data_IF_656363404919
#
_entry.id   IF_656363404919
#
_cell.length_a   1.000
_cell.length_b   1.000
_cell.length_c   1.000
_cell.angle_alpha   90.00
_cell.angle_beta   90.00
_cell.angle_gamma   90.00
#
_symmetry.space_group_name_H-M   'P 1'
#
loop_
_entity.id
_entity.type
_entity.pdbx_description
1 polymer ?
#
# COMPACT_ATOMS: atom_id res chain seq x y z
N UNK A 1 33.41 -7.69 42.22
CA UNK A 1 33.36 -7.03 41.10
C UNK A 1 32.77 -8.21 39.66
N UNK A 2 32.38 -9.51 39.44
CA UNK A 2 32.32 -10.21 38.80
C UNK A 2 30.66 -10.65 38.62
N UNK A 3 30.30 -9.72 39.07
CA UNK A 3 28.26 -9.89 38.60
C UNK A 3 28.07 -8.82 37.38
N UNK A 4 28.79 -7.65 36.83
CA UNK A 4 28.02 -6.81 35.88
C UNK A 4 28.55 -6.85 34.54
N UNK A 5 29.37 -8.22 34.67
CA UNK A 5 30.00 -8.58 32.84
C UNK A 5 29.19 -9.42 32.16
N UNK A 6 27.73 -10.61 33.07
CA UNK A 6 27.04 -11.72 32.65
C UNK A 6 25.72 -10.60 32.42
N UNK A 7 25.46 -9.74 32.73
CA UNK A 7 23.96 -9.15 32.77
C UNK A 7 23.98 -8.28 31.16
N UNK A 8 25.58 -7.63 31.27
CA UNK A 8 25.36 -6.60 29.86
C UNK A 8 25.54 -8.00 28.72
N UNK A 9 25.79 -8.81 28.60
CA UNK A 9 26.11 -10.03 27.55
C UNK A 9 24.82 -10.11 27.30
N UNK A 10 24.09 -10.53 28.59
CA UNK A 10 22.39 -10.98 28.28
C UNK A 10 21.46 -9.98 27.31
N UNK A 11 21.65 -8.94 27.89
CA UNK A 11 20.89 -7.56 27.14
C UNK A 11 21.01 -7.36 26.13
N UNK A 12 22.54 -7.25 25.56
CA UNK A 12 23.11 -7.57 23.90
C UNK A 12 22.02 -8.38 23.54
N UNK A 13 22.37 -9.91 23.30
CA UNK A 13 22.04 -10.98 23.14
C UNK A 13 20.69 -10.79 23.12
N UNK A 14 19.56 -10.77 24.08
CA UNK A 14 18.02 -10.00 24.30
C UNK A 14 17.62 -8.74 23.07
N UNK A 15 18.67 -7.93 23.00
CA UNK A 15 18.90 -6.88 22.29
C UNK A 15 19.07 -7.25 20.61
N UNK A 16 19.34 -8.03 20.13
CA UNK A 16 19.83 -8.74 19.31
C UNK A 16 18.74 -9.52 18.45
N UNK A 17 18.16 -10.19 19.46
CA UNK A 17 17.05 -11.52 18.89
C UNK A 17 15.51 -10.75 18.50
N UNK A 18 15.88 -9.13 19.32
CA UNK A 18 14.07 -8.80 19.26
C UNK A 18 14.29 -8.13 18.29
N UNK A 19 15.77 -7.34 17.52
CA UNK A 19 15.93 -6.85 16.24
C UNK A 19 15.86 -7.74 15.32
N UNK A 20 16.09 -9.04 15.13
CA UNK A 20 16.01 -9.52 14.30
C UNK A 20 14.56 -10.52 13.87
N UNK A 21 13.47 -10.50 15.43
CA UNK A 21 12.34 -11.17 15.01
C UNK A 21 11.09 -9.96 15.05
N UNK A 22 11.96 -8.40 14.56
CA UNK A 22 11.23 -7.44 13.99
C UNK A 22 11.20 -7.46 12.74
N UNK A 23 12.46 -7.61 12.29
CA UNK A 23 12.86 -7.57 11.04
C UNK A 23 12.28 -8.74 10.28
N UNK A 24 12.11 -9.90 10.51
CA UNK A 24 11.46 -10.65 10.16
C UNK A 24 9.59 -10.46 10.07
N UNK A 25 9.04 -9.69 11.17
CA UNK A 25 8.13 -9.25 10.62
C UNK A 25 7.40 -8.54 9.15
N UNK A 26 8.61 -7.33 9.45
CA UNK A 26 8.50 -6.19 8.55
C UNK A 26 8.60 -7.06 6.83
N UNK A 27 9.75 -7.72 7.21
CA UNK A 27 9.89 -9.04 5.58
C UNK A 27 8.65 -9.26 5.27
N UNK A 28 8.27 -9.88 6.30
CA UNK A 28 6.83 -11.04 6.13
C UNK A 28 5.59 -10.02 5.48
N UNK A 29 5.29 -8.54 6.32
CA UNK A 29 4.48 -7.78 5.51
C UNK A 29 5.14 -6.86 4.25
N UNK A 30 6.46 -6.76 4.11
CA UNK A 30 7.14 -6.83 2.44
C UNK A 30 6.15 -7.49 1.45
N UNK A 31 6.50 -8.39 1.74
CA UNK A 31 6.00 -9.99 0.81
C UNK A 31 4.72 -9.85 0.68
N UNK A 32 4.12 -9.83 1.91
CA UNK A 32 2.82 -10.06 1.80
C UNK A 32 1.55 -8.95 0.84
N UNK A 33 2.57 -7.67 0.91
CA UNK A 33 1.87 -6.18 0.37
C UNK A 33 2.26 -6.49 -0.94
N UNK A 34 3.56 -6.34 -1.57
CA UNK A 34 3.48 -7.14 -2.77
C UNK A 34 2.63 -7.85 -3.60
N UNK A 35 2.07 -9.61 -2.72
CA UNK A 35 1.86 -10.28 -3.42
C UNK A 35 0.37 -9.72 -3.39
N UNK A 36 -0.31 -8.66 -2.57
CA UNK A 36 -2.15 -8.15 -2.66
C UNK A 36 -1.70 -7.14 -3.80
N UNK A 37 -1.19 -6.47 -4.15
CA UNK A 37 -1.12 -5.35 -4.99
C UNK A 37 -0.92 -6.09 -6.33
N UNK A 38 -0.10 -7.18 -6.23
CA UNK A 38 0.08 -7.96 -7.82
C UNK A 38 -1.07 -8.51 -7.96
N UNK A 39 -2.04 -8.92 -7.25
CA UNK A 39 -3.86 -9.57 -7.00
C UNK A 39 -4.54 -8.18 -7.58
N UNK A 40 -4.60 -7.13 -6.92
CA UNK A 40 -5.22 -6.06 -7.25
C UNK A 40 -4.87 -5.86 -8.72
N UNK A 41 -4.03 -5.67 -9.23
CA UNK A 41 -3.73 -5.68 -10.77
C UNK A 41 -3.73 -6.58 -12.10
N UNK A 42 -4.26 -7.64 -11.44
CA UNK A 42 -4.74 -9.15 -11.90
C UNK A 42 -6.14 -8.41 -12.06
N UNK A 43 -6.29 -7.71 -11.30
CA UNK A 43 -8.06 -7.74 -11.16
C UNK A 43 -8.41 -6.61 -12.31
N UNK A 44 -8.03 -5.67 -11.37
CA UNK A 44 -7.88 -4.55 -12.60
C UNK A 44 -7.44 -4.12 -14.08
N UNK A 45 -6.87 -5.05 -14.31
CA UNK A 45 -6.38 -5.84 -16.22
C UNK A 45 -8.14 -6.56 -16.36
N UNK A 46 -8.64 -7.02 -15.70
CA UNK A 46 -9.82 -7.89 -16.09
C UNK A 46 -10.92 -6.88 -16.44
N UNK A 47 -11.33 -6.12 -15.37
CA UNK A 47 -12.43 -5.04 -15.29
C UNK A 47 -11.85 -4.17 -16.32
N UNK A 48 -10.76 -3.53 -16.38
CA UNK A 48 -10.10 -2.51 -17.72
C UNK A 48 -10.99 -3.03 -18.98
N UNK A 49 -10.14 -4.68 -19.19
CA UNK A 49 -10.47 -5.39 -20.59
C UNK A 49 -12.48 -5.18 -20.42
N UNK A 50 -13.21 -5.92 -19.43
CA UNK A 50 -14.50 -5.87 -19.48
C UNK A 50 -15.52 -4.39 -19.59
N UNK A 51 -14.85 -3.07 -18.91
CA UNK A 51 -15.24 -1.58 -19.36
C UNK A 51 -14.68 -1.42 -21.00
N UNK A 52 -13.67 -1.76 -21.32
CA UNK A 52 -13.57 -1.63 -22.98
C UNK A 52 -14.37 -2.61 -23.89
N UNK A 53 -14.87 -3.59 -23.50
CA UNK A 53 -15.60 -4.79 -24.28
C UNK A 53 -17.17 -4.08 -24.32
N UNK A 54 -18.14 -3.38 -23.13
CA UNK A 54 -18.95 -2.99 -23.17
C UNK A 54 -19.44 -1.64 -23.66
N UNK A 55 -17.90 -1.20 -23.58
CA UNK A 55 -18.18 0.28 -24.10
C UNK A 55 -18.29 -0.23 -25.53
N UNK A 56 -18.04 -0.28 -26.35
CA UNK A 56 -17.52 -1.05 -27.97
C UNK A 56 -19.18 -1.55 -28.23
N UNK A 57 -19.89 -2.59 -27.45
CA UNK A 57 -21.20 -2.81 -27.26
C UNK A 57 -22.12 -1.58 -27.11
N UNK A 58 -22.08 -0.73 -26.05
CA UNK A 58 -22.81 0.24 -26.34
C UNK A 58 -22.46 1.54 -27.06
N UNK A 59 -21.54 1.52 -28.11
CA UNK A 59 -21.63 2.16 -29.35
C UNK A 59 -22.15 1.55 -30.39
N UNK A 60 -22.16 0.09 -30.51
CA UNK A 60 -23.36 -0.36 -31.54
C UNK A 60 -24.70 -0.47 -31.27
N UNK A 61 -24.71 -0.51 -30.34
CA UNK A 61 -26.23 -0.50 -29.57
C UNK A 61 -26.55 0.88 -29.48
N UNK A 62 -26.10 1.78 -29.82
CA UNK A 62 -26.18 3.27 -30.16
C UNK A 62 -26.35 3.45 -31.77
N UNK A 63 -25.62 2.46 -32.28
CA UNK A 63 -25.56 2.98 -34.16
C UNK A 63 -27.07 1.85 -34.55
N UNK A 64 -27.71 1.45 -33.72
CA UNK A 64 -28.54 0.46 -34.33
C UNK A 64 -29.65 1.19 -33.90
N UNK A 65 -29.88 2.32 -33.25
CA UNK A 65 -31.12 2.85 -32.57
C UNK A 65 -31.25 2.39 -31.41
N UNK A 66 -30.95 0.99 -30.71
CA UNK A 66 -31.04 0.44 -29.65
C UNK A 66 -30.52 0.79 -28.10
N UNK A 67 -31.65 2.10 -27.79
CA UNK A 67 -31.47 2.84 -27.13
C UNK A 67 -31.75 2.48 -25.68
N UNK A 68 -32.51 1.27 -25.54
CA UNK A 68 -32.26 0.80 -24.32
C UNK A 68 -30.90 -0.45 -24.22
N UNK A 69 -30.62 -1.29 -24.91
CA UNK A 69 -29.69 -1.83 -24.61
C UNK A 69 -27.83 -0.39 -24.44
N UNK A 70 -27.97 0.50 -24.94
CA UNK A 70 -27.20 1.33 -24.57
C UNK A 70 -27.21 1.67 -23.55
N UNK A 71 -28.21 1.98 -23.15
CA UNK A 71 -28.93 2.36 -21.52
C UNK A 71 -28.38 1.22 -20.29
N UNK A 72 -28.10 0.10 -20.59
CA UNK A 72 -28.04 -0.95 -20.11
C UNK A 72 -26.57 -1.09 -19.86
N UNK A 73 -25.56 -1.17 -21.08
CA UNK A 73 -24.41 -0.85 -21.02
C UNK A 73 -23.41 0.17 -20.70
N UNK A 74 -24.09 1.21 -20.94
CA UNK A 74 -23.55 2.47 -19.73
C UNK A 74 -23.56 2.75 -18.53
N UNK A 75 -24.66 2.06 -18.17
CA UNK A 75 -25.24 1.73 -16.12
C UNK A 75 -23.43 0.70 -15.82
N UNK A 76 -23.90 -0.33 -16.41
CA UNK A 76 -22.53 -1.10 -16.23
C UNK A 76 -21.22 -0.85 -16.17
N UNK A 77 -20.83 0.24 -17.82
CA UNK A 77 -19.89 0.95 -17.27
C UNK A 77 -19.63 1.65 -16.29
N UNK A 78 -20.15 2.46 -15.66
CA UNK A 78 -20.27 3.51 -14.53
C UNK A 78 -20.00 2.46 -13.23
N UNK A 79 -20.67 1.31 -13.31
CA UNK A 79 -20.42 0.94 -11.74
C UNK A 79 -19.06 0.37 -12.52
N UNK A 80 -18.21 -0.49 -12.81
CA UNK A 80 -17.21 -0.77 -13.30
C UNK A 80 -16.00 0.14 -13.35
N UNK A 81 -16.20 1.40 -13.66
CA UNK A 81 -15.92 2.90 -13.07
C UNK A 81 -15.45 3.32 -11.75
N UNK A 82 -16.71 2.37 -10.83
CA UNK A 82 -16.56 3.39 -9.49
C UNK A 82 -15.61 1.90 -8.72
N UNK A 83 -15.48 0.90 -9.30
CA UNK A 83 -15.26 -0.79 -8.68
C UNK A 83 -13.72 -0.16 -9.00
N UNK A 84 -13.18 0.26 -10.47
CA UNK A 84 -12.03 0.16 -10.74
C UNK A 84 -11.50 1.68 -9.83
N UNK A 85 -11.81 2.98 -9.61
CA UNK A 85 -11.34 3.71 -9.39
C UNK A 85 -10.91 3.19 -7.71
N UNK A 86 -11.87 2.55 -6.87
CA UNK A 86 -11.18 2.02 -5.43
C UNK A 86 -10.21 0.97 -5.51
N UNK A 87 -9.99 0.52 -6.42
CA UNK A 87 -8.90 -0.55 -6.51
C UNK A 87 -7.70 0.05 -6.44
N UNK A 88 -7.38 1.34 -7.77
CA UNK A 88 -6.71 2.22 -8.20
C UNK A 88 -5.85 2.90 -6.97
N UNK A 89 -7.24 3.76 -6.28
CA UNK A 89 -6.69 4.48 -4.97
C UNK A 89 -5.89 3.03 -4.13
N UNK A 90 -6.91 1.91 -4.03
CA UNK A 90 -6.17 1.22 -2.75
C UNK A 90 -5.08 0.70 -3.19
N UNK A 91 -4.67 0.41 -4.38
CA UNK A 91 -3.29 -0.15 -4.60
C UNK A 91 -2.39 0.91 -4.81
N UNK A 92 -2.40 2.29 -5.11
CA UNK A 92 -1.59 3.64 -4.74
C UNK A 92 -1.42 3.46 -3.13
N UNK A 93 -2.03 3.13 -2.51
CA UNK A 93 -2.16 3.23 -0.78
C UNK A 93 -0.90 2.49 -0.28
N UNK A 94 -0.97 0.97 -0.91
CA UNK A 94 -0.44 -0.35 -0.46
C UNK A 94 0.82 0.14 -1.05
N UNK A 95 1.00 0.54 -2.64
CA UNK A 95 2.41 0.96 -3.39
C UNK A 95 3.15 1.71 -1.76
N UNK A 96 2.64 2.93 -1.40
CA UNK A 96 2.56 4.18 -0.81
C UNK A 96 3.42 3.40 0.34
N UNK A 97 2.66 2.39 1.07
CA UNK A 97 2.77 1.59 2.39
C UNK A 97 4.09 0.80 2.56
N UNK A 98 4.09 0.48 1.07
CA UNK A 98 5.00 -0.51 0.99
C UNK A 98 6.82 0.31 0.91
N UNK A 99 6.55 1.32 0.20
CA UNK A 99 8.04 1.98 0.21
C UNK A 99 8.03 2.59 1.00
N UNK A 100 7.06 2.87 2.22
CA UNK A 100 7.55 3.63 3.96
C UNK A 100 7.97 2.24 4.70
N UNK A 101 7.64 1.31 4.43
CA UNK A 101 8.34 0.01 5.14
C UNK A 101 9.56 -0.37 4.39
N UNK A 102 9.69 0.18 3.88
CA UNK A 102 11.28 -0.53 2.76
C UNK A 102 12.34 0.40 3.60
N UNK A 103 11.56 2.05 3.40
CA UNK A 103 12.28 3.05 4.14
C UNK A 103 12.82 2.63 5.26
N UNK A 104 11.80 2.22 6.21
CA UNK A 104 12.02 1.79 7.39
C UNK A 104 12.86 1.20 8.20
N UNK A 105 12.77 -0.12 7.38
CA UNK A 105 13.48 -1.77 7.40
C UNK A 105 15.27 -1.32 6.80
N UNK A 106 15.14 -0.51 6.63
CA UNK A 106 16.77 0.21 6.16
C UNK A 106 17.18 1.17 7.62
N UNK A 107 16.79 2.06 8.12
CA UNK A 107 16.38 3.21 8.80
C UNK A 107 16.48 2.33 10.55
N UNK A 108 15.81 1.33 10.79
CA UNK A 108 16.00 0.77 11.78
C UNK A 108 15.06 0.51 13.08
N UNK A 109 14.23 1.72 12.49
CA UNK A 109 13.51 2.39 13.99
C UNK A 109 11.99 1.54 13.42
N UNK A 110 11.48 0.58 14.08
CA UNK A 110 10.38 -0.29 12.78
C UNK A 110 9.49 -0.60 14.29
N UNK A 111 9.23 0.84 15.20
CA UNK A 111 8.37 1.30 16.29
C UNK A 111 7.40 2.21 15.70
N UNK A 112 8.05 3.33 15.11
CA UNK A 112 7.42 4.47 15.01
C UNK A 112 6.74 4.24 13.62
N UNK A 113 7.62 3.77 12.56
CA UNK A 113 6.73 3.06 11.47
C UNK A 113 5.59 2.08 12.04
N UNK A 114 5.58 1.12 12.22
CA UNK A 114 4.43 0.45 12.70
C UNK A 114 3.28 1.21 13.42
N UNK A 115 3.22 1.98 13.79
CA UNK A 115 2.30 3.11 14.26
C UNK A 115 1.85 4.03 13.23
N UNK A 116 2.85 4.61 12.15
CA UNK A 116 2.21 5.50 11.27
C UNK A 116 2.09 4.26 9.66
N UNK A 117 2.14 2.96 10.18
CA UNK A 117 1.51 2.26 8.32
C UNK A 117 0.02 1.48 9.56
N UNK A 118 -0.03 1.37 10.35
CA UNK A 118 -1.21 0.88 10.29
C UNK A 118 -2.87 1.16 10.16
N UNK A 119 -3.19 2.77 10.13
CA UNK A 119 -3.77 3.50 9.94
C UNK A 119 -4.05 3.32 7.97
N UNK A 120 -2.63 3.50 7.42
CA UNK A 120 -3.26 3.46 6.34
C UNK A 120 -3.35 2.17 5.74
N UNK A 121 -3.24 0.48 5.70
CA UNK A 121 -3.75 -0.45 6.11
C UNK A 121 -5.11 -0.79 6.56
N UNK A 122 -5.79 -0.28 7.76
CA UNK A 122 -6.67 0.07 7.97
C UNK A 122 -7.95 1.01 7.07
N UNK A 123 -7.59 1.82 6.27
CA UNK A 123 -8.00 2.52 5.38
C UNK A 123 -8.48 1.51 4.27
N UNK A 124 -7.02 1.28 3.64
CA UNK A 124 -7.16 0.01 2.39
C UNK A 124 -8.65 -1.14 2.42
N UNK A 125 -8.30 -1.53 3.57
CA UNK A 125 -9.14 -2.61 4.15
C UNK A 125 -10.37 -2.09 3.99
N UNK A 126 -10.97 -1.10 4.92
CA UNK A 126 -12.06 -1.00 4.85
C UNK A 126 -12.31 -0.18 2.91
N UNK A 127 -11.73 0.67 2.21
CA UNK A 127 -11.95 0.64 1.10
C UNK A 127 -12.27 -0.93 0.34
N UNK A 128 -11.46 -1.90 0.48
CA UNK A 128 -11.41 -2.91 -0.01
C UNK A 128 -12.59 -3.96 0.28
N UNK A 129 -13.39 -4.14 1.60
CA UNK A 129 -13.89 -4.96 2.24
C UNK A 129 -15.38 -4.62 1.13
N UNK A 130 -15.70 -4.28 0.55
CA UNK A 130 -17.32 -4.29 -0.53
C UNK A 130 -16.43 -4.73 -1.96
N UNK A 131 -15.25 -4.46 -2.31
CA UNK A 131 -15.06 -4.86 -4.16
C UNK A 131 -14.02 -6.05 -3.94
N UNK A 132 -12.86 -6.47 -3.04
CA UNK A 132 -12.48 -7.43 -2.80
C UNK A 132 -11.88 -7.60 -1.16
N UNK A 133 -13.47 -8.48 -1.09
CA UNK A 133 -13.19 -8.66 0.63
C UNK A 133 -12.22 -9.94 0.74
N UNK A 134 -11.59 -10.59 0.01
CA UNK A 134 -10.72 -11.40 0.72
C UNK A 134 -9.34 -10.59 0.70
N UNK A 135 -8.72 -9.53 -0.09
CA UNK A 135 -7.88 -9.19 0.12
C UNK A 135 -8.31 -8.09 1.26
N UNK A 136 -9.23 -7.84 1.49
CA UNK A 136 -9.48 -6.89 2.44
C UNK A 136 -8.87 -8.38 4.21
N UNK A 137 -9.61 -9.20 4.06
CA UNK A 137 -9.16 -10.44 5.30
C UNK A 137 -7.82 -10.40 5.10
N UNK A 138 -6.80 -10.57 3.83
CA UNK A 138 -5.51 -10.77 4.02
C UNK A 138 -4.39 -9.72 4.50
N UNK A 139 -5.34 -8.30 4.55
CA UNK A 139 -4.96 -7.32 5.40
C UNK A 139 -4.85 -7.28 6.58
N UNK A 140 -5.78 -8.29 7.21
CA UNK A 140 -5.81 -8.08 8.95
C UNK A 140 -3.80 -8.78 8.89
N UNK A 141 -4.17 -10.03 8.67
CA UNK A 141 -2.60 -10.56 8.69
C UNK A 141 -1.21 -9.71 9.02
N UNK A 142 -1.24 -8.59 7.88
CA UNK A 142 -0.03 -7.64 7.80
C UNK A 142 -0.81 -6.53 8.64
N UNK A 143 -2.03 -6.36 9.26
CA UNK A 143 -2.38 -5.44 10.63
C UNK A 143 -1.80 -5.94 11.96
N UNK A 144 -2.15 -7.44 12.09
CA UNK A 144 -1.49 -8.08 13.48
C UNK A 144 0.06 -8.22 13.25
N UNK A 145 0.72 -8.61 12.07
CA UNK A 145 2.22 -8.33 12.44
C UNK A 145 2.70 -7.19 12.99
N UNK A 146 2.02 -6.36 11.99
CA UNK A 146 2.60 -4.48 12.73
C UNK A 146 2.41 -4.41 14.47
N UNK A 147 1.09 -4.67 14.45
CA UNK A 147 0.39 -4.69 16.03
C UNK A 147 1.31 -5.55 17.35
N UNK A 148 1.85 -6.91 16.94
CA UNK A 148 2.72 -7.33 17.32
C UNK A 148 4.32 -7.24 17.17
N UNK A 149 4.56 -6.27 16.04
CA UNK A 149 5.81 -5.49 16.09
C UNK A 149 5.41 -4.62 17.28
N UNK A 150 4.51 -3.90 17.58
CA UNK A 150 4.74 -2.43 18.67
C UNK A 150 4.70 -3.47 19.70
N UNK A 151 4.06 -4.21 19.86
CA UNK A 151 3.12 -4.65 21.00
C UNK A 151 4.20 -5.31 21.88
N UNK A 152 5.63 -6.06 21.49
CA UNK A 152 6.65 -6.45 21.55
C UNK A 152 7.75 -5.34 22.22
N UNK A 153 7.37 -4.58 21.85
CA UNK A 153 8.35 -3.26 21.90
C UNK A 153 7.96 -2.57 23.68
N UNK A 154 6.56 -2.37 23.48
CA UNK A 154 5.71 -1.79 24.23
C UNK A 154 5.83 -2.20 26.12
N UNK A 155 5.91 -3.82 25.63
CA UNK A 155 5.51 -5.14 27.08
C UNK A 155 6.71 -4.37 27.86
N UNK A 156 7.92 -4.10 27.75
CA UNK A 156 9.15 -4.35 28.49
C UNK A 156 10.00 -2.47 28.42
N UNK A 157 8.84 -1.62 27.93
CA UNK A 157 9.57 -0.12 27.88
C UNK A 157 9.07 0.54 29.20
N UNK A 158 9.62 0.37 30.59
CA UNK A 158 9.34 1.30 31.38
C UNK A 158 9.50 2.81 30.71
N UNK A 159 8.16 3.80 30.83
CA UNK A 159 8.20 5.31 30.32
C UNK A 159 9.53 5.75 30.14
N UNK A 160 9.77 6.12 28.44
CA UNK A 160 10.13 7.03 28.27
C UNK A 160 9.24 7.76 26.91
N UNK A 161 9.25 9.07 27.15
CA UNK A 161 8.22 9.76 26.75
C UNK A 161 9.04 10.47 25.66
N UNK A 162 8.78 10.14 23.92
CA UNK A 162 9.29 10.76 22.75
C UNK A 162 8.16 11.77 22.90
N UNK A 163 8.70 12.80 22.85
CA UNK A 163 8.35 13.93 22.27
C UNK A 163 7.75 14.01 20.73
N UNK A 164 6.40 14.35 20.90
CA UNK A 164 5.45 14.52 19.63
C UNK A 164 6.38 15.74 18.96
N UNK A 165 6.52 15.70 17.81
CA UNK A 165 6.65 16.73 16.62
C UNK A 165 5.58 16.43 15.39
N UNK A 166 4.56 17.29 15.52
CA UNK A 166 3.63 17.35 14.48
C UNK A 166 4.26 17.40 12.99
N UNK A 167 3.49 16.64 11.81
CA UNK A 167 3.21 16.90 10.88
C UNK A 167 4.12 18.22 9.96
N UNK A 168 5.01 17.77 9.12
CA UNK A 168 5.25 18.11 7.53
C UNK A 168 5.50 16.78 6.35
N UNK A 169 4.09 17.01 5.16
CA UNK A 169 4.46 16.82 4.41
C UNK A 169 4.24 17.79 3.46
N UNK A 170 4.10 18.48 2.51
CA UNK A 170 4.12 19.07 1.90
C UNK A 170 5.13 19.55 0.30
N UNK A 171 6.29 19.88 0.83
CA UNK A 171 6.81 20.59 -0.73
C UNK A 171 8.06 19.53 -1.38
N UNK A 172 8.88 18.60 -0.44
CA UNK A 172 9.97 17.98 -1.26
C UNK A 172 8.90 16.74 -2.01
N UNK A 173 7.81 15.68 -1.35
CA UNK A 173 6.75 14.80 -2.21
C UNK A 173 6.38 15.88 -3.83
N UNK A 174 6.18 17.21 -3.84
CA UNK A 174 5.58 17.99 -5.01
C UNK A 174 6.82 18.16 -6.28
N UNK A 175 8.28 18.46 -5.35
CA UNK A 175 8.80 18.60 -6.05
C UNK A 175 9.40 17.41 -6.82
N UNK A 176 9.37 15.91 -6.48
CA UNK A 176 9.78 14.86 -6.86
C UNK A 176 8.59 14.41 -7.86
N UNK A 177 7.19 14.51 -7.74
CA UNK A 177 5.97 14.22 -8.64
C UNK A 177 6.96 15.15 -9.76
N UNK A 178 7.10 16.23 -9.80
CA UNK A 178 7.17 17.12 -10.91
C UNK A 178 8.29 16.67 -11.43
N UNK A 179 9.67 16.19 -10.94
CA UNK A 179 10.07 15.99 -11.34
C UNK A 179 10.08 14.61 -12.49
N UNK A 180 9.48 13.37 -11.70
CA UNK A 180 8.80 12.07 -12.39
C UNK A 180 7.97 12.73 -13.44
N UNK A 181 7.57 13.48 -13.29
CA UNK A 181 6.27 13.89 -14.87
C UNK A 181 7.07 14.33 -16.04
N UNK A 182 8.30 15.43 -15.39
CA UNK A 182 9.22 15.73 -16.45
C UNK A 182 9.72 14.57 -17.00
N UNK A 183 10.34 13.69 -16.37
CA UNK A 183 11.33 12.63 -16.84
C UNK A 183 10.29 11.50 -17.57
N UNK A 184 9.13 11.91 -17.02
CA UNK A 184 7.75 10.37 -18.12
C UNK A 184 7.68 11.31 -19.67
N UNK A 185 7.68 12.74 -19.83
CA UNK A 185 7.23 13.25 -20.68
C UNK A 185 8.91 13.13 -21.67
N UNK A 186 10.08 13.61 -21.20
CA UNK A 186 11.01 13.41 -21.64
C UNK A 186 11.20 11.84 -22.22
N UNK A 187 10.83 11.07 -21.71
CA UNK A 187 10.95 9.47 -22.41
C UNK A 187 9.48 9.12 -23.63
N UNK A 188 7.91 9.71 -23.35
CA UNK A 188 7.43 9.83 -24.25
C UNK A 188 7.77 10.61 -25.31
N UNK A 189 8.63 11.76 -25.39
CA UNK A 189 9.10 12.41 -26.55
C UNK A 189 10.45 11.81 -27.65
N UNK A 190 10.99 11.12 -26.78
CA UNK A 190 12.21 10.16 -27.49
C UNK A 190 11.64 8.88 -28.29
N UNK A 191 10.42 8.29 -27.67
CA UNK A 191 9.70 7.05 -28.52
C UNK A 191 9.27 8.09 -29.74
N UNK A 192 8.51 9.17 -29.50
CA UNK A 192 8.06 9.44 -30.96
C UNK A 192 8.83 11.07 -31.53
N UNK A 193 10.00 10.55 -32.35
CA UNK A 193 10.36 11.78 -33.05
C UNK A 193 9.52 12.22 -33.62
N UNK A 194 9.71 13.63 -33.67
CA UNK A 194 8.13 14.67 -34.63
C UNK A 194 9.10 14.19 -35.90
N UNK A 195 7.88 14.29 -37.01
CA UNK A 195 8.22 14.76 -38.78
C UNK A 195 9.70 15.56 -39.02
#
# INVERSE_FOLDING_TARGET
MLTSIGSESLDEIRKALKTMNLGKKIVYSIYKLNSEISRIDRFLHGLKNREKELYNAAVEAKMRGDEIRASIYASEIAELRKIIRILEMSKLSLERTLLKLRTIHQLGDVVEAAKQIEPMICDVKKSLGKVMPEISWELDGIRESLLAAVSEIASYSIEESSIETPYTTSSEARSVLEEAKKEAEKRVKKKFPKP
#
